data_IF_794931872276
#
_entry.id   IF_794931872276
#
_cell.length_a   1.000
_cell.length_b   1.000
_cell.length_c   1.000
_cell.angle_alpha   90.00
_cell.angle_beta   90.00
_cell.angle_gamma   90.00
#
_symmetry.space_group_name_H-M   'P 1'
#
loop_
_entity.id
_entity.type
_entity.pdbx_description
1 polymer ?
#
# COMPACT_ATOMS: atom_id res chain seq x y z
N UNK A 1 -5.33 19.70 -0.26
CA UNK A 1 -4.86 18.88 -1.15
C UNK A 1 -5.96 17.88 -1.10
N UNK A 2 -6.71 17.48 -2.04
CA UNK A 2 -8.03 16.16 -2.05
C UNK A 2 -7.50 15.52 -3.00
N UNK A 3 -6.86 14.34 -2.60
CA UNK A 3 -6.40 13.35 -3.36
C UNK A 3 -7.70 12.18 -3.29
N UNK A 4 -8.67 11.83 -4.60
CA UNK A 4 -9.38 10.86 -5.62
C UNK A 4 -8.44 9.70 -5.19
N UNK A 5 -8.65 8.65 -4.52
CA UNK A 5 -8.15 7.71 -3.87
C UNK A 5 -9.43 6.40 -4.40
N UNK A 6 -9.51 5.78 -5.21
CA UNK A 6 -10.31 4.50 -5.35
C UNK A 6 -9.97 3.76 -4.66
N UNK A 7 -10.19 3.05 -3.89
CA UNK A 7 -9.88 2.09 -2.68
C UNK A 7 -11.07 1.11 -2.26
N UNK A 8 -10.99 -0.32 -2.27
CA UNK A 8 -12.48 -0.61 -1.27
C UNK A 8 -12.08 -0.81 0.03
N UNK A 9 -13.35 -1.07 0.58
CA UNK A 9 -13.87 -0.97 1.76
C UNK A 9 -12.70 -1.80 2.64
N UNK A 10 -12.13 -3.00 2.24
CA UNK A 10 -11.41 -3.65 2.47
C UNK A 10 -9.97 -3.47 2.77
N UNK A 11 -8.98 -2.44 1.69
CA UNK A 11 -8.44 -1.86 1.63
C UNK A 11 -8.47 -0.54 2.33
N UNK A 12 -9.46 0.04 2.38
CA UNK A 12 -9.84 1.39 3.71
C UNK A 12 -9.85 0.80 5.05
N UNK A 13 -10.09 -0.17 5.05
CA UNK A 13 -9.88 -1.13 6.61
C UNK A 13 -8.41 -1.33 6.63
N UNK A 14 -7.47 -1.51 5.92
CA UNK A 14 -6.24 -1.92 6.27
C UNK A 14 -5.41 -0.55 6.45
N UNK A 15 -5.62 0.35 5.60
CA UNK A 15 -5.29 1.76 6.05
C UNK A 15 -5.19 2.42 7.30
N UNK A 16 -6.44 2.21 7.64
CA UNK A 16 -7.33 2.76 9.05
C UNK A 16 -6.63 1.96 10.29
N UNK A 17 -6.47 0.54 9.98
CA UNK A 17 -5.81 -0.28 11.30
C UNK A 17 -4.99 0.18 11.87
N UNK A 18 -4.78 0.44 13.75
CA UNK A 18 -4.17 0.73 14.61
C UNK A 18 -3.28 0.06 15.05
N UNK A 19 -3.40 -1.11 14.48
CA UNK A 19 -2.39 -1.77 15.08
C UNK A 19 -1.15 -1.47 14.46
N UNK A 20 0.10 -1.95 15.08
CA UNK A 20 1.61 -1.72 14.87
C UNK A 20 2.08 -2.28 13.57
N UNK A 21 1.67 -4.17 14.06
CA UNK A 21 2.04 -4.81 12.46
C UNK A 21 0.14 -5.29 11.55
N UNK A 22 0.44 -5.22 10.27
CA UNK A 22 -1.46 -5.53 10.15
C UNK A 22 -1.04 -6.56 8.52
N UNK A 23 -1.85 -7.24 8.97
CA UNK A 23 -1.66 -8.62 7.99
C UNK A 23 -2.77 -8.34 7.05
N UNK A 24 -2.41 -8.37 5.58
CA UNK A 24 -3.24 -7.99 4.23
C UNK A 24 -3.48 -9.19 3.73
N UNK A 25 -4.13 -10.27 4.01
CA UNK A 25 -4.56 -11.44 2.86
C UNK A 25 -6.00 -11.19 2.25
N UNK A 26 -5.72 -12.47 1.08
CA UNK A 26 -6.75 -12.08 0.61
C UNK A 26 -6.33 -13.17 -1.55
N UNK A 27 -6.98 -13.33 -1.96
CA UNK A 27 -6.66 -14.07 -3.35
C UNK A 27 -6.17 -13.19 -4.33
N UNK A 28 -5.53 -13.78 -5.20
CA UNK A 28 -4.43 -12.92 -6.30
C UNK A 28 -5.31 -12.68 -6.65
N UNK A 29 -4.94 -10.63 -7.43
CA UNK A 29 -5.45 -9.66 -8.36
C UNK A 29 -6.62 -9.38 -7.34
N UNK A 30 -6.87 -9.13 -5.93
CA UNK A 30 -7.36 -8.19 -5.02
C UNK A 30 -7.02 -7.20 -4.39
N UNK A 31 -5.95 -6.66 -5.18
CA UNK A 31 -5.50 -5.20 -4.77
C UNK A 31 -4.62 -4.80 -3.53
N UNK A 32 -4.18 -6.29 -3.36
CA UNK A 32 -3.31 -6.01 -2.18
C UNK A 32 -2.46 -5.10 -2.08
N UNK A 33 -1.17 -5.15 -3.33
CA UNK A 33 0.05 -4.17 -3.67
C UNK A 33 -0.45 -2.59 -3.98
N UNK A 34 -1.70 -2.39 -4.27
CA UNK A 34 -2.33 -0.84 -4.29
C UNK A 34 -2.48 -0.68 -2.82
N UNK A 35 -3.36 -1.29 -2.09
CA UNK A 35 -3.68 -1.05 -0.60
C UNK A 35 -2.14 -0.14 -0.22
N UNK A 36 -1.70 -1.07 -0.46
CA UNK A 36 0.22 -1.12 -0.12
C UNK A 36 0.04 0.54 -0.31
N UNK A 37 0.49 0.49 -1.58
CA UNK A 37 1.32 1.62 -2.22
C UNK A 37 0.21 2.87 -1.57
N UNK A 38 -1.31 2.95 -1.74
CA UNK A 38 -2.24 3.55 -0.81
C UNK A 38 -1.88 4.29 0.44
N UNK A 39 -1.16 3.06 1.15
CA UNK A 39 -0.96 3.50 3.03
C UNK A 39 0.35 4.33 2.63
N UNK A 40 0.87 3.71 2.33
CA UNK A 40 2.77 4.33 2.47
C UNK A 40 2.62 5.99 1.85
N UNK A 41 1.90 5.80 0.90
CA UNK A 41 1.57 7.79 0.36
C UNK A 41 1.00 8.24 1.46
N UNK A 42 -0.22 7.72 1.88
CA UNK A 42 -0.69 8.43 2.64
C UNK A 42 0.25 8.72 4.31
N UNK A 43 1.33 8.00 4.38
CA UNK A 43 2.01 8.17 5.60
C UNK A 43 2.87 8.93 5.28
N UNK A 44 3.17 9.06 3.70
CA UNK A 44 4.39 10.07 3.50
C UNK A 44 3.66 11.38 3.55
N UNK A 45 2.17 11.27 3.47
CA UNK A 45 2.04 12.89 3.29
C UNK A 45 1.58 13.41 4.49
N UNK A 46 1.28 12.34 5.64
CA UNK A 46 1.23 12.96 7.00
C UNK A 46 2.22 13.25 7.57
N UNK A 47 3.67 12.63 7.23
CA UNK A 47 4.75 12.07 7.86
C UNK A 47 6.09 13.08 7.36
N UNK A 48 6.14 14.37 6.79
CA UNK A 48 7.03 14.75 5.75
C UNK A 48 8.44 13.71 6.35
N UNK A 49 9.28 13.55 5.36
CA UNK A 49 10.59 13.50 5.66
C UNK A 49 10.84 11.34 6.27
N UNK A 50 9.08 11.15 6.60
CA UNK A 50 9.50 9.17 6.24
C UNK A 50 9.83 8.40 5.43
N UNK A 51 10.97 7.57 6.31
CA UNK A 51 11.59 6.83 5.02
C UNK A 51 10.68 5.45 5.24
N UNK A 52 10.86 4.53 4.22
CA UNK A 52 9.82 3.69 4.09
C UNK A 52 10.09 2.91 2.87
N UNK A 53 10.23 1.61 3.04
CA UNK A 53 10.33 0.58 2.53
C UNK A 53 9.41 -0.50 1.80
N UNK A 54 9.15 -1.15 0.80
CA UNK A 54 8.32 -1.73 0.04
C UNK A 54 9.25 -3.13 -0.41
N UNK A 55 8.89 -3.98 -0.34
CA UNK A 55 9.78 -5.44 -0.50
C UNK A 55 8.87 -6.28 -1.27
N UNK A 56 9.71 -6.99 -2.30
CA UNK A 56 9.43 -8.46 -2.54
C UNK A 56 10.51 -8.93 -3.14
N UNK A 57 10.12 -10.55 -3.03
CA UNK A 57 11.66 -11.83 -3.50
C UNK A 57 12.15 -11.42 -4.29
N UNK A 58 12.12 -10.69 -5.48
CA UNK A 58 12.83 -10.90 -6.55
C UNK A 58 12.47 -9.64 -7.07
N UNK A 59 13.42 -8.50 -7.80
CA UNK A 59 13.36 -7.00 -8.33
C UNK A 59 12.07 -7.22 -9.22
N UNK A 60 11.95 -8.78 -10.40
CA UNK A 60 11.18 -8.86 -11.63
C UNK A 60 9.49 -8.85 -11.03
N UNK A 61 8.94 -9.41 -9.52
CA UNK A 61 8.26 -9.00 -8.96
C UNK A 61 7.70 -7.85 -8.39
N UNK A 62 8.57 -7.19 -8.12
CA UNK A 62 8.26 -5.88 -7.58
C UNK A 62 7.86 -4.52 -8.77
N UNK A 63 8.85 -4.68 -9.69
CA UNK A 63 8.72 -4.48 -11.12
C UNK A 63 7.16 -4.73 -11.36
N UNK A 64 6.99 -5.95 -11.86
CA UNK A 64 5.02 -6.77 -12.14
C UNK A 64 4.32 -5.67 -11.28
N UNK A 65 4.55 -5.62 -10.15
CA UNK A 65 3.75 -5.56 -9.18
C UNK A 65 3.25 -3.89 -8.71
N UNK A 66 4.61 -3.08 -8.74
CA UNK A 66 4.71 -2.07 -8.02
C UNK A 66 5.27 -1.25 -8.81
N UNK A 67 5.69 -0.86 -10.20
CA UNK A 67 6.40 -0.23 -10.70
C UNK A 67 5.62 0.14 -11.82
N UNK A 68 5.43 1.45 -12.59
CA UNK A 68 4.45 1.33 -13.41
C UNK A 68 5.40 1.71 -14.71
N UNK A 69 5.90 1.03 -15.93
CA UNK A 69 6.37 1.23 -17.07
C UNK A 69 6.15 2.25 -17.85
#
# INVERSE_FOLDING_TARGET
>A
MTLDIDITARQLAFVRAKAFEVLFGGAAGGGKSYGQLIDALLYALRYPGSKQLILRRTYPDLERSLILE
#
